data_IF_378147425034
#
_entry.id   IF_378147425034
#
_cell.length_a   1.000
_cell.length_b   1.000
_cell.length_c   1.000
_cell.angle_alpha   90.00
_cell.angle_beta   90.00
_cell.angle_gamma   90.00
#
_symmetry.space_group_name_H-M   'P 1'
#
loop_
_entity.id
_entity.type
_entity.pdbx_description
1 polymer ?
#
# COMPACT_ATOMS: atom_id res chain seq x y z
N UNK A 1 4.55 -19.35 4.10
CA UNK A 1 3.86 -19.27 2.41
C UNK A 1 3.48 -17.20 2.72
N UNK A 2 3.90 -17.09 1.40
CA UNK A 2 4.11 -15.70 0.69
C UNK A 2 2.15 -15.20 0.83
N UNK A 3 2.25 -14.09 1.12
CA UNK A 3 0.89 -13.41 0.86
C UNK A 3 1.24 -12.19 0.07
N UNK A 4 -0.20 -11.81 -0.33
CA UNK A 4 -0.31 -9.98 -1.24
C UNK A 4 -0.82 -9.35 0.30
N UNK A 5 -0.55 -8.30 0.41
CA UNK A 5 -1.15 -7.28 1.21
C UNK A 5 -1.74 -5.53 -0.23
N UNK A 6 -2.95 -5.66 -0.29
CA UNK A 6 -3.41 -4.89 -1.48
C UNK A 6 -3.53 -3.32 -0.38
N UNK A 7 -3.36 -2.81 -0.62
CA UNK A 7 -3.78 -1.11 -0.32
C UNK A 7 -4.30 -0.40 -1.17
N UNK A 8 -5.91 0.38 -0.99
CA UNK A 8 -6.30 1.61 -1.41
C UNK A 8 -6.56 2.24 -0.92
N UNK A 9 -5.99 3.68 -1.30
CA UNK A 9 -6.34 5.37 -1.19
C UNK A 9 -7.08 5.99 -2.26
N UNK A 10 -8.06 6.99 -1.30
CA UNK A 10 -8.60 7.60 -2.58
C UNK A 10 -8.46 8.74 -1.92
N UNK A 11 -7.77 9.85 -2.91
CA UNK A 11 -7.32 11.43 -2.28
C UNK A 11 -8.64 12.02 -3.39
N UNK A 12 -8.86 13.06 -2.72
CA UNK A 12 -9.41 14.15 -3.48
C UNK A 12 -8.46 15.16 -4.78
N UNK A 13 -8.79 15.55 -5.31
CA UNK A 13 -8.54 16.47 -6.90
C UNK A 13 -7.38 17.26 -6.49
N UNK A 14 -7.50 17.73 -5.45
CA UNK A 14 -6.50 18.74 -5.27
C UNK A 14 -5.45 18.02 -4.55
N UNK A 15 -5.49 16.88 -4.07
CA UNK A 15 -4.24 16.25 -2.99
C UNK A 15 -4.09 14.82 -4.19
N UNK A 16 -3.60 14.78 -5.14
CA UNK A 16 -3.44 14.03 -6.31
C UNK A 16 -1.91 13.63 -6.20
N UNK A 17 -1.56 14.64 -6.46
CA UNK A 17 0.13 15.16 -6.34
C UNK A 17 0.39 14.58 -5.10
N UNK A 18 0.46 15.37 -4.44
CA UNK A 18 0.67 14.68 -2.75
C UNK A 18 0.33 13.41 -2.37
N UNK A 19 -0.67 13.16 -2.66
CA UNK A 19 -0.93 11.47 -1.97
C UNK A 19 -0.02 10.58 -2.69
N UNK A 20 0.27 10.59 -4.36
CA UNK A 20 1.35 9.80 -5.04
C UNK A 20 2.35 10.05 -4.42
N UNK A 21 3.04 11.31 -3.72
CA UNK A 21 4.10 11.26 -3.32
C UNK A 21 4.44 10.88 -1.89
N UNK A 22 3.35 10.95 -1.11
CA UNK A 22 3.59 9.99 0.14
C UNK A 22 3.21 8.60 -0.15
N UNK A 23 2.57 8.16 -1.04
CA UNK A 23 2.26 6.51 -1.19
C UNK A 23 3.86 5.92 -1.76
N UNK A 24 4.53 6.75 -2.92
CA UNK A 24 5.77 6.51 -3.20
C UNK A 24 6.93 6.34 -1.57
N UNK A 25 6.74 7.69 -0.98
CA UNK A 25 7.61 7.61 0.28
C UNK A 25 7.29 6.48 1.19
N UNK A 26 6.13 6.09 1.57
CA UNK A 26 5.71 5.02 2.27
C UNK A 26 6.74 3.36 1.54
N UNK A 27 6.22 3.74 0.29
CA UNK A 27 6.64 2.25 -0.34
C UNK A 27 8.16 1.73 -0.49
N UNK A 28 8.78 2.85 -0.46
CA UNK A 28 10.55 3.14 -0.25
C UNK A 28 10.79 2.70 1.04
N UNK A 29 9.72 3.26 1.98
CA UNK A 29 10.46 2.57 3.44
C UNK A 29 9.93 1.45 3.90
N UNK A 30 8.84 0.44 3.10
CA UNK A 30 8.81 -0.73 2.90
C UNK A 30 9.66 -1.67 2.76
N UNK A 31 10.71 -1.00 2.04
CA UNK A 31 11.69 -2.09 1.44
C UNK A 31 13.23 -2.60 2.38
N UNK A 32 12.42 -1.40 3.53
CA UNK A 32 13.86 -1.84 4.61
C UNK A 32 13.14 -3.18 5.59
N UNK A 33 11.69 -3.26 5.76
CA UNK A 33 11.10 -3.99 6.18
C UNK A 33 11.26 -5.52 6.57
N UNK A 34 11.53 -6.23 7.36
CA UNK A 34 11.79 -7.70 7.23
C UNK A 34 10.29 -8.52 6.49
N UNK A 35 10.74 -9.42 5.84
CA UNK A 35 9.83 -10.52 4.94
C UNK A 35 8.81 -9.69 3.75
N UNK A 36 9.44 -8.41 3.18
CA UNK A 36 9.32 -7.35 2.08
C UNK A 36 10.01 -8.22 0.82
N UNK A 37 9.03 -8.12 0.25
CA UNK A 37 9.33 -9.18 -1.48
C UNK A 37 9.26 -8.15 -2.17
N UNK A 38 8.19 -7.25 -2.41
CA UNK A 38 7.94 -6.70 -3.98
C UNK A 38 6.81 -5.74 -4.14
N UNK A 39 6.60 -5.02 -4.32
CA UNK A 39 5.06 -4.29 -4.60
C UNK A 39 5.21 -3.01 -5.68
N UNK A 40 4.29 -3.22 -6.05
CA UNK A 40 3.98 -2.22 -7.35
C UNK A 40 2.27 -1.16 -6.84
N UNK A 41 2.69 -0.41 -7.63
CA UNK A 41 1.81 1.50 -7.73
C UNK A 41 0.77 1.15 -8.81
N UNK A 42 -0.04 1.52 -8.39
CA UNK A 42 -1.02 1.08 -9.59
C UNK A 42 -2.16 2.80 -9.22
N UNK A 43 -2.22 3.48 -10.66
CA UNK A 43 -3.24 4.43 -10.50
C UNK A 43 -4.10 3.54 -11.27
N UNK A 44 -5.65 4.50 -10.88
CA UNK A 44 -6.78 3.80 -12.23
C UNK A 44 -6.76 4.78 -12.64
N UNK A 45 -6.92 4.28 -13.96
CA UNK A 45 -7.21 4.97 -14.83
C UNK A 45 -8.48 5.97 -14.40
N UNK A 46 -9.92 5.52 -14.57
CA UNK A 46 -11.21 5.93 -14.36
C UNK A 46 -11.19 7.00 -13.88
N UNK A 47 -10.22 6.83 -12.68
CA UNK A 47 -10.29 7.88 -11.02
C UNK A 47 -9.24 8.22 -10.73
N UNK A 48 -8.31 9.07 -11.45
CA UNK A 48 -6.81 9.01 -10.93
C UNK A 48 -6.39 9.34 -9.03
N UNK A 49 -7.15 10.05 -8.42
CA UNK A 49 -7.62 10.08 -7.06
C UNK A 49 -7.11 8.30 -6.05
N UNK A 50 -7.35 7.39 -7.42
CA UNK A 50 -7.83 5.87 -6.41
C UNK A 50 -6.57 5.11 -6.91
N UNK A 51 -5.27 5.38 -5.77
CA UNK A 51 -4.33 4.42 -5.69
C UNK A 51 -4.03 3.15 -5.46
N UNK A 52 -3.76 2.04 -5.77
CA UNK A 52 -4.08 0.79 -5.69
C UNK A 52 -2.59 0.13 -5.33
N UNK A 53 -2.04 0.05 -4.15
CA UNK A 53 -0.75 -0.99 -4.00
C UNK A 53 -0.90 -2.16 -3.71
N UNK A 54 0.03 -3.10 -4.67
CA UNK A 54 -0.11 -4.68 -4.38
C UNK A 54 1.13 -5.18 -3.67
N UNK A 55 1.08 -5.94 -2.97
CA UNK A 55 2.49 -5.85 -2.28
C UNK A 55 2.83 -7.06 -2.17
N UNK A 56 3.72 -7.66 -1.90
CA UNK A 56 4.01 -9.15 -1.22
C UNK A 56 4.87 -9.56 -0.25
N UNK A 57 4.81 -10.19 0.28
CA UNK A 57 5.07 -10.32 1.92
C UNK A 57 5.57 -11.86 2.04
N UNK A 58 6.55 -12.29 3.02
CA UNK A 58 6.97 -13.72 3.16
C UNK A 58 5.79 -13.97 3.84
N UNK A 59 5.05 -13.84 4.94
CA UNK A 59 4.25 -14.24 5.82
C UNK A 59 3.01 -13.34 6.03
N UNK A 60 2.20 -13.73 6.64
CA UNK A 60 0.81 -12.37 6.74
C UNK A 60 1.45 -12.05 8.19
N UNK A 61 2.39 -12.92 9.51
CA UNK A 61 2.56 -12.13 10.66
C UNK A 61 3.75 -11.09 10.48
N UNK A 62 4.36 -11.25 8.75
CA UNK A 62 5.51 -10.18 8.28
C UNK A 62 4.81 -8.81 8.07
N UNK A 63 3.78 -9.33 7.40
CA UNK A 63 2.88 -8.42 6.27
C UNK A 63 2.09 -6.92 7.82
N UNK A 64 1.67 -7.96 8.50
CA UNK A 64 0.50 -7.15 10.22
C UNK A 64 1.98 -6.66 11.01
N UNK A 65 2.36 -7.04 11.34
CA UNK A 65 3.89 -6.67 11.68
C UNK A 65 4.07 -5.26 11.35
N UNK A 66 4.59 -4.87 9.94
CA UNK A 66 4.68 -3.56 9.40
C UNK A 66 3.80 -2.70 9.88
N UNK A 67 2.18 -2.79 9.74
CA UNK A 67 1.43 -2.66 9.62
C UNK A 67 1.41 -1.45 11.20
N UNK A 68 1.40 -2.44 11.94
CA UNK A 68 1.70 -1.87 13.49
C UNK A 68 2.83 -0.95 13.61
N UNK A 69 3.57 -1.01 13.31
CA UNK A 69 4.99 -0.71 13.64
C UNK A 69 5.09 0.80 12.96
N UNK A 70 4.87 0.83 11.64
CA UNK A 70 4.76 1.89 10.97
C UNK A 70 3.38 3.12 10.93
N UNK A 71 2.51 2.80 11.63
CA UNK A 71 1.43 3.14 11.84
C UNK A 71 1.50 4.76 12.42
N UNK A 72 2.53 4.48 13.18
CA UNK A 72 3.13 5.84 14.25
C UNK A 72 4.04 6.51 13.02
N UNK A 73 4.63 6.30 12.05
CA UNK A 73 5.21 6.84 11.16
C UNK A 73 4.62 7.79 10.40
N UNK A 74 5.65 9.23 10.53
CA UNK A 74 5.45 10.60 9.87
C UNK A 74 4.17 10.43 8.62
N UNK A 75 4.79 9.59 6.88
CA UNK A 75 4.15 8.86 6.35
C UNK A 75 2.98 8.41 6.28
N UNK A 76 2.91 7.80 7.19
CA UNK A 76 1.23 6.95 7.41
C UNK A 76 0.51 8.05 8.02
N UNK A 77 1.02 8.81 9.09
CA UNK A 77 -0.14 10.01 9.29
C UNK A 77 -0.83 10.96 8.26
N UNK A 78 0.63 11.41 7.57
CA UNK A 78 0.16 12.43 6.33
C UNK A 78 -0.72 11.40 5.46
N UNK A 79 -0.74 10.28 4.99
CA UNK A 79 -1.24 10.17 4.08
C UNK A 79 -3.07 10.13 4.69
N UNK A 80 -3.05 9.03 6.27
CA UNK A 80 -4.42 9.44 6.09
C UNK A 80 -4.93 10.86 6.44
N UNK A 81 -4.16 11.73 6.57
CA UNK A 81 -4.52 13.54 6.75
C UNK A 81 -4.80 14.05 5.09
N UNK A 82 -4.40 12.90 3.72
CA UNK A 82 -4.47 13.77 2.49
C UNK A 82 -5.65 12.89 2.23
N UNK A 83 -6.41 11.70 2.49
CA UNK A 83 -7.33 10.64 1.81
C UNK A 83 -8.74 11.56 1.77
N UNK A 84 -9.54 11.14 0.99
CA UNK A 84 -10.90 11.55 1.27
C UNK A 84 -11.59 10.81 2.04
N UNK A 85 -11.18 9.25 2.53
CA UNK A 85 -11.84 8.67 2.93
C UNK A 85 -11.32 7.34 3.40
N UNK A 86 -11.28 6.58 4.46
CA UNK A 86 -10.07 6.19 5.03
C UNK A 86 -9.89 4.70 4.28
N UNK A 87 -8.85 4.24 4.37
CA UNK A 87 -7.89 3.82 3.44
C UNK A 87 -8.59 2.09 3.49
N UNK A 88 -8.55 1.04 2.31
CA UNK A 88 -8.60 -0.29 2.91
C UNK A 88 -7.63 -1.09 2.78
N UNK A 89 -7.21 -1.49 3.26
CA UNK A 89 -6.54 -2.78 2.87
C UNK A 89 -6.97 -4.48 3.17
N UNK A 90 -6.14 -4.97 2.59
CA UNK A 90 -6.88 -6.17 2.10
C UNK A 90 -5.73 -7.42 2.41
N UNK A 91 -5.69 -8.42 2.91
CA UNK A 91 -4.74 -9.38 3.05
C UNK A 91 -4.99 -10.81 2.46
N UNK A 92 -4.07 -11.48 1.26
CA UNK A 92 -5.24 -12.44 0.63
C UNK A 92 -3.63 -13.82 0.48
N UNK A 93 -4.23 -14.26 -0.14
CA UNK A 93 -3.30 -15.81 -0.73
C UNK A 93 -3.58 -15.70 -2.34
N UNK A 94 -2.19 -15.88 -3.35
CA UNK A 94 -2.73 -16.46 -4.10
C UNK A 94 -3.31 -18.02 -4.43
N UNK A 95 -4.69 -18.04 -4.99
CA UNK A 95 -5.16 -19.70 -5.42
C UNK A 95 -4.39 -19.90 -6.82
N UNK A 96 -4.47 -18.89 -7.71
CA UNK A 96 -3.92 -19.87 -8.84
C UNK A 96 -3.72 -18.46 -10.00
N UNK A 97 -2.14 -18.98 -10.33
CA UNK A 97 -1.34 -17.69 -11.10
C UNK A 97 -1.24 -18.43 -12.71
N UNK A 98 -0.77 -17.29 -13.62
CA UNK A 98 -0.67 -17.89 -14.96
C UNK A 98 0.37 -17.02 -15.49
N UNK A 99 1.62 -17.32 -15.77
CA UNK A 99 2.53 -16.38 -17.12
C UNK A 99 2.93 -17.14 -17.90
N UNK A 100 2.45 -16.38 -19.02
CA UNK A 100 2.78 -16.82 -20.12
C UNK A 100 4.59 -16.02 -20.92
#
# INVERSE_FOLDING_TARGET
MAVFAIWESWFPPAKHTAGREVTEAIWRDMQAYVGYLRHVIVEDLDNPGHLIVVSEWQSRAAADAVLAEYAEHENAKRANALVAQPRRRTVGRVIASRQD
#
